data_IF_398237293644
#
_entry.id   IF_398237293644
#
_cell.length_a   1.000
_cell.length_b   1.000
_cell.length_c   1.000
_cell.angle_alpha   90.00
_cell.angle_beta   90.00
_cell.angle_gamma   90.00
#
_symmetry.space_group_name_H-M   'P 1'
#
loop_
_entity.id
_entity.type
_entity.pdbx_description
1 polymer ?
#
# COMPACT_ATOMS: atom_id res chain seq x y z
N UNK A 1 11.51 -4.26 4.27
CA UNK A 1 11.19 -3.28 3.38
C UNK A 1 10.74 -2.11 3.75
N UNK A 2 10.44 -0.92 3.84
CA UNK A 2 10.44 0.69 4.33
C UNK A 2 9.24 0.79 3.33
N UNK A 3 8.17 1.79 4.54
CA UNK A 3 6.87 2.16 3.74
C UNK A 3 7.06 3.72 4.22
N UNK A 4 6.23 4.61 3.64
CA UNK A 4 6.05 5.28 3.64
C UNK A 4 4.41 5.80 4.50
N UNK A 5 4.39 6.54 5.06
CA UNK A 5 3.21 6.63 6.45
C UNK A 5 2.62 8.11 6.10
N UNK A 6 1.32 9.02 5.19
CA UNK A 6 0.99 9.86 4.85
C UNK A 6 -0.37 10.02 5.61
N UNK A 7 -0.70 11.04 6.43
CA UNK A 7 -2.06 11.63 7.32
C UNK A 7 -2.72 12.27 6.20
N UNK A 8 -4.04 12.23 5.84
CA UNK A 8 -4.19 13.44 4.88
C UNK A 8 -5.64 13.35 5.40
N UNK A 9 -6.34 14.48 4.82
CA UNK A 9 -7.79 14.65 5.48
C UNK A 9 -8.63 13.03 4.83
N UNK A 10 -8.29 12.63 3.86
CA UNK A 10 -8.63 11.44 3.36
C UNK A 10 -8.20 9.75 4.17
N UNK A 11 -7.39 9.98 5.44
CA UNK A 11 -7.07 9.27 6.78
C UNK A 11 -5.66 8.86 6.24
N UNK A 12 -5.04 7.86 6.53
CA UNK A 12 -3.93 7.31 6.88
C UNK A 12 -3.51 6.32 6.05
N UNK A 13 -2.74 6.92 4.52
CA UNK A 13 -2.12 6.08 3.58
C UNK A 13 -1.08 5.44 4.05
N UNK A 14 -0.50 3.96 3.90
CA UNK A 14 0.61 3.48 3.88
C UNK A 14 0.93 3.07 2.71
N UNK A 15 1.93 4.03 2.50
CA UNK A 15 2.29 3.27 0.86
C UNK A 15 3.90 2.67 0.49
N UNK A 16 4.07 1.93 -0.68
CA UNK A 16 5.80 1.18 -0.83
C UNK A 16 6.43 2.25 -1.02
N UNK A 17 7.73 2.15 -0.22
CA UNK A 17 8.78 2.89 -0.57
C UNK A 17 9.40 3.00 -2.11
N UNK A 18 9.86 3.54 -2.72
CA UNK A 18 10.26 3.52 -3.94
C UNK A 18 9.80 2.47 -5.00
N UNK A 19 8.33 3.26 -5.04
CA UNK A 19 7.75 2.04 -5.99
C UNK A 19 8.05 2.93 -7.24
N UNK A 20 8.11 2.04 -8.44
CA UNK A 20 7.90 2.70 -9.79
C UNK A 20 7.20 3.70 -10.30
N UNK A 21 6.49 3.51 -9.73
CA UNK A 21 4.86 5.06 -9.63
C UNK A 21 4.88 5.84 -8.58
N UNK A 22 4.31 6.61 -8.32
CA UNK A 22 4.03 7.60 -7.63
C UNK A 22 2.45 6.96 -7.00
N UNK A 23 2.31 7.17 -5.92
CA UNK A 23 0.94 6.46 -4.97
C UNK A 23 0.07 8.44 -4.85
N UNK A 24 -1.24 8.00 -5.33
CA UNK A 24 -2.41 9.23 -4.85
C UNK A 24 -2.65 8.60 -3.53
N UNK A 25 -2.99 9.56 -2.54
CA UNK A 25 -3.45 9.51 -1.12
C UNK A 25 -4.84 9.01 -1.59
N UNK A 26 -5.32 8.08 -1.46
CA UNK A 26 -6.93 7.91 -1.71
C UNK A 26 -7.10 7.02 -2.05
N UNK A 27 -8.24 6.00 -1.89
CA UNK A 27 -9.09 4.75 -1.76
C UNK A 27 -9.21 5.03 -3.73
N UNK A 28 -9.26 5.48 -4.57
CA UNK A 28 -8.99 5.42 -5.82
C UNK A 28 -7.64 5.20 -6.66
N UNK A 29 -6.49 5.22 -5.95
CA UNK A 29 -5.50 4.88 -6.04
C UNK A 29 -5.27 3.77 -7.09
N UNK A 30 -4.55 3.71 -8.42
CA UNK A 30 -4.26 3.20 -9.61
C UNK A 30 -3.70 1.49 -9.01
N UNK A 31 -3.27 1.72 -7.89
CA UNK A 31 -2.52 0.21 -7.27
C UNK A 31 -3.86 0.00 -6.51
N UNK A 32 -5.23 0.23 -6.44
CA UNK A 32 -6.31 -0.37 -5.90
C UNK A 32 -5.87 -0.83 -4.24
N UNK A 33 -5.84 -0.03 -3.82
CA UNK A 33 -5.05 0.19 -2.29
C UNK A 33 -6.37 -0.45 -1.32
N UNK A 34 -6.16 -1.37 0.02
CA UNK A 34 -7.24 -2.05 0.52
C UNK A 34 -7.17 -1.16 1.99
N UNK A 35 -8.27 -0.63 2.37
CA UNK A 35 -8.51 -0.37 3.76
C UNK A 35 -8.52 -1.70 4.95
N UNK A 36 -7.91 -0.95 6.08
CA UNK A 36 -7.70 -2.00 7.50
C UNK A 36 -9.06 -2.42 7.65
N UNK A 37 -9.15 -3.67 7.97
CA UNK A 37 -10.81 -4.22 7.99
C UNK A 37 -11.13 -3.85 9.60
N UNK A 38 -10.03 -3.59 10.55
CA UNK A 38 -9.94 -3.19 11.88
C UNK A 38 -9.27 -1.89 12.81
N UNK A 39 -9.16 -1.38 11.81
CA UNK A 39 -8.42 0.29 12.30
C UNK A 39 -9.14 1.17 10.97
N UNK A 40 -10.36 2.25 10.90
CA UNK A 40 -10.70 2.68 10.31
C UNK A 40 -10.27 4.11 9.50
N UNK A 41 -10.49 4.27 8.30
CA UNK A 41 -9.38 5.22 7.56
C UNK A 41 -7.57 4.97 7.74
N UNK A 42 -7.84 3.94 7.93
CA UNK A 42 -6.20 3.49 7.67
C UNK A 42 -6.27 2.73 5.91
N UNK A 43 -4.92 2.72 4.85
CA UNK A 43 -5.30 2.61 3.71
C UNK A 43 -3.94 1.55 3.65
N UNK A 44 -3.55 0.56 3.17
CA UNK A 44 -2.60 0.38 2.50
C UNK A 44 -2.96 -0.20 0.94
N UNK A 45 -1.26 0.59 0.11
CA UNK A 45 -1.31 0.74 -1.03
C UNK A 45 -0.71 -0.56 -1.39
N UNK A 46 -0.31 -0.94 -2.65
CA UNK A 46 0.39 -1.90 -3.20
C UNK A 46 1.22 -1.56 -4.05
N UNK A 47 2.65 -2.20 -4.21
CA UNK A 47 3.34 -2.25 -5.86
C UNK A 47 2.85 -1.85 -6.98
N UNK A 48 3.46 -1.64 -7.58
CA UNK A 48 3.59 -1.64 -8.91
C UNK A 48 3.96 -3.63 -9.45
N UNK A 49 5.28 -3.84 -8.55
CA UNK A 49 5.59 -5.01 -9.02
C UNK A 49 4.78 -5.92 -8.25
N UNK A 50 4.14 -5.70 -7.00
CA UNK A 50 3.47 -6.88 -6.34
C UNK A 50 4.09 -7.23 -5.47
N UNK A 51 5.47 -6.84 -5.08
CA UNK A 51 6.63 -7.62 -4.14
C UNK A 51 5.98 -7.77 -2.93
N UNK A 52 4.70 -7.41 -2.56
CA UNK A 52 4.07 -7.99 -1.28
C UNK A 52 3.69 -9.24 -1.14
N UNK A 53 3.61 -9.45 -2.21
CA UNK A 53 3.16 -11.13 -2.43
C UNK A 53 4.33 -12.13 -1.59
N UNK A 54 5.52 -11.52 -1.71
CA UNK A 54 6.44 -12.41 -1.09
C UNK A 54 6.68 -12.27 0.30
N UNK A 55 6.31 -11.06 1.42
CA UNK A 55 6.01 -11.01 2.36
C UNK A 55 4.82 -11.64 3.33
N UNK A 56 3.41 -12.11 2.16
CA UNK A 56 2.76 -12.71 2.93
C UNK A 56 2.70 -14.25 2.86
N UNK A 57 3.74 -14.64 1.64
CA UNK A 57 4.22 -15.99 1.43
C UNK A 57 3.10 -16.58 0.11
N UNK A 58 2.56 -16.02 -0.11
CA UNK A 58 1.80 -15.75 -1.66
C UNK A 58 2.37 -16.40 -2.50
N UNK A 59 3.96 -15.91 -2.73
CA UNK A 59 4.70 -15.95 -3.52
C UNK A 59 6.12 -16.48 -3.06
N UNK A 60 6.61 -17.61 -3.43
CA UNK A 60 8.08 -18.27 -3.16
C UNK A 60 9.21 -17.30 -3.73
N UNK A 61 10.43 -17.26 -3.30
CA UNK A 61 11.84 -17.22 -4.18
C UNK A 61 11.60 -17.92 -4.56
N UNK A 62 12.05 -18.35 -6.13
CA UNK A 62 12.19 -18.97 -6.99
C UNK A 62 13.59 -19.71 -7.10
#
# INVERSE_FOLDING_TARGET
MAWLVASTDDGIHVTPMDDYRPHDYTSKCWCRPDEDPTEPDVWFHNSLDGREAFETGERLVS
#
